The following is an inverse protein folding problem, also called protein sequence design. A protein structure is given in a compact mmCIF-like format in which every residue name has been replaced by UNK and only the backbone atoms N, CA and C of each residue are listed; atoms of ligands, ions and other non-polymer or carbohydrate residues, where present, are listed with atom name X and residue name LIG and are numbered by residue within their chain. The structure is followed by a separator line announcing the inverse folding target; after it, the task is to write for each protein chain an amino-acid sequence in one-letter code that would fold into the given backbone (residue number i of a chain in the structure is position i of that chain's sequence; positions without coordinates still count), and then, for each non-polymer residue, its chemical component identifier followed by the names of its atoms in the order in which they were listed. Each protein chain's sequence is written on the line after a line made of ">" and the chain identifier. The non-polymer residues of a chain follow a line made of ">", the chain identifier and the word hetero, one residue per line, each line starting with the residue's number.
data_IF_980654305620
#
_entry.id   IF_980654305620
#
_cell.length_a   1.000
_cell.length_b   1.000
_cell.length_c   1.000
_cell.angle_alpha   90.00
_cell.angle_beta   90.00
_cell.angle_gamma   90.00
#
_symmetry.space_group_name_H-M   'P 1'
#
loop_
_entity.id
_entity.type
_entity.pdbx_description
1 polymer ?
#
# COMPACT_ATOMS: atom_id res chain seq x y z
N UNK A 1 -16.96 -2.89 -14.13
CA UNK A 1 -18.00 -4.27 -12.91
C UNK A 1 -18.21 -3.27 -11.80
N UNK A 2 -18.87 -3.52 -11.37
CA UNK A 2 -20.10 -2.90 -10.58
C UNK A 2 -19.21 -3.44 -9.71
N UNK A 3 -18.99 -2.03 -8.46
CA UNK A 3 -18.33 -2.28 -7.00
C UNK A 3 -18.79 -2.67 -6.18
N UNK A 4 -19.00 -3.75 -5.90
CA UNK A 4 -19.66 -4.33 -5.06
C UNK A 4 -18.90 -4.63 -3.58
N UNK A 5 -19.80 -3.87 -2.86
CA UNK A 5 -19.61 -4.38 -1.50
C UNK A 5 -19.93 -5.47 -0.85
N UNK A 6 -18.75 -6.65 -1.49
CA UNK A 6 -19.32 -8.42 -1.59
C UNK A 6 -19.15 -8.55 -0.02
N UNK A 7 -18.50 -7.99 0.59
CA UNK A 7 -18.52 -7.84 2.34
C UNK A 7 -20.03 -8.20 2.98
N UNK A 8 -20.54 -6.60 2.69
CA UNK A 8 -21.57 -6.82 3.24
C UNK A 8 -23.04 -7.80 2.53
N UNK A 9 -22.75 -7.73 1.23
CA UNK A 9 -23.58 -8.97 0.51
C UNK A 9 -23.27 -10.19 1.08
N UNK A 10 -22.25 -10.78 1.62
CA UNK A 10 -21.80 -12.04 1.55
C UNK A 10 -22.82 -12.01 3.35
N UNK A 11 -22.51 -10.99 3.75
CA UNK A 11 -22.74 -11.11 5.63
C UNK A 11 -24.52 -10.71 5.22
N UNK A 12 -25.11 -10.20 4.05
CA UNK A 12 -26.43 -10.18 4.27
C UNK A 12 -27.08 -11.45 3.62
N UNK A 13 -26.64 -11.86 2.76
CA UNK A 13 -26.81 -13.47 2.53
C UNK A 13 -26.70 -14.69 2.98
N UNK A 14 -25.51 -14.45 4.00
CA UNK A 14 -25.21 -15.59 5.14
C UNK A 14 -26.61 -15.26 6.24
N UNK A 15 -26.92 -14.15 6.92
CA UNK A 15 -28.08 -13.66 7.36
C UNK A 15 -29.20 -13.86 7.17
N UNK A 16 -29.61 -13.84 5.37
CA UNK A 16 -30.81 -14.54 5.15
C UNK A 16 -31.39 -16.16 5.41
N UNK A 17 -29.88 -16.66 4.72
CA UNK A 17 -29.94 -18.02 4.34
C UNK A 17 -30.15 -18.91 6.23
N UNK A 18 -29.24 -18.39 6.88
CA UNK A 18 -29.45 -18.32 8.12
C UNK A 18 -31.03 -18.51 8.95
N UNK A 19 -31.49 -17.37 8.75
CA UNK A 19 -32.57 -16.93 9.28
C UNK A 19 -34.07 -17.89 8.89
N UNK A 20 -33.64 -18.33 7.46
CA UNK A 20 -34.88 -19.24 6.43
C UNK A 20 -34.89 -20.48 7.85
N UNK A 21 -33.66 -20.89 8.67
CA UNK A 21 -33.75 -22.31 9.37
C UNK A 21 -35.06 -22.00 10.64
N UNK A 22 -36.33 -23.06 10.43
CA UNK A 22 -37.09 -23.03 11.60
C UNK A 22 -36.21 -23.14 13.29
N UNK A 23 -36.56 -22.44 13.97
CA UNK A 23 -36.08 -21.76 15.66
C UNK A 23 -34.85 -21.19 15.65
N UNK A 24 -34.53 -20.38 14.56
CA UNK A 24 -33.41 -19.35 14.66
C UNK A 24 -33.78 -17.76 14.75
N UNK A 25 -33.88 -17.06 15.84
CA UNK A 25 -34.48 -15.97 16.36
C UNK A 25 -33.75 -14.70 15.94
N UNK A 26 -31.90 -15.24 15.83
CA UNK A 26 -31.32 -14.32 15.61
C UNK A 26 -30.21 -14.74 14.92
N UNK A 27 -29.13 -13.94 14.22
CA UNK A 27 -28.07 -14.87 13.57
C UNK A 27 -26.92 -13.48 13.27
N UNK A 28 -26.10 -13.68 14.22
CA UNK A 28 -24.84 -12.44 14.50
C UNK A 28 -23.41 -13.38 13.31
N UNK A 29 -23.11 -12.45 12.21
CA UNK A 29 -22.40 -12.78 11.24
C UNK A 29 -20.98 -12.21 11.70
N UNK A 30 -20.20 -12.60 11.86
CA UNK A 30 -18.83 -11.94 11.52
C UNK A 30 -17.59 -12.42 11.20
N UNK A 31 -17.70 -11.50 9.86
CA UNK A 31 -16.55 -11.55 8.89
C UNK A 31 -14.79 -11.85 9.24
N UNK A 32 -14.62 -12.50 8.96
CA UNK A 32 -13.14 -12.73 8.98
C UNK A 32 -12.64 -13.09 7.80
N UNK A 33 -11.10 -12.03 7.30
CA UNK A 33 -10.46 -12.39 6.19
C UNK A 33 -9.23 -12.97 6.88
N UNK A 34 -8.85 -14.21 6.33
CA UNK A 34 -7.87 -14.47 5.99
C UNK A 34 -7.12 -14.55 4.41
N UNK A 35 -5.53 -13.56 4.76
CA UNK A 35 -5.14 -12.92 3.93
C UNK A 35 -3.49 -14.31 3.35
N UNK A 36 -3.95 -15.04 2.09
CA UNK A 36 -3.01 -16.03 1.73
C UNK A 36 -1.82 -15.49 2.14
N UNK A 37 -0.62 -16.22 2.34
CA UNK A 37 0.61 -15.92 2.11
C UNK A 37 1.15 -16.10 0.98
N UNK A 38 2.48 -15.07 -0.12
CA UNK A 38 3.58 -15.38 -0.61
C UNK A 38 3.94 -16.86 -0.30
N UNK A 39 5.01 -17.02 -1.81
CA UNK A 39 5.45 -18.40 -1.95
C UNK A 39 7.25 -17.16 -0.71
N UNK A 40 7.27 -18.28 -0.04
CA UNK A 40 8.30 -18.04 0.83
C UNK A 40 9.84 -18.62 0.77
N UNK A 41 10.80 -17.66 0.43
CA UNK A 41 11.96 -18.76 -0.43
C UNK A 41 13.18 -19.13 0.97
N UNK A 42 14.25 -19.37 0.96
CA UNK A 42 15.09 -20.17 2.07
C UNK A 42 15.92 -18.70 2.81
N UNK A 43 16.16 -17.56 1.74
CA UNK A 43 16.55 -16.64 2.14
C UNK A 43 15.48 -15.27 2.13
N UNK A 44 14.10 -15.63 2.75
CA UNK A 44 13.06 -14.68 2.89
C UNK A 44 13.83 -13.51 4.12
N UNK A 45 13.57 -11.88 3.84
CA UNK A 45 14.12 -11.30 4.78
C UNK A 45 12.76 -11.03 5.86
N UNK A 46 11.82 -11.39 5.48
CA UNK A 46 10.28 -11.22 5.94
C UNK A 46 9.70 -12.44 6.24
N UNK A 47 9.86 -13.56 7.10
CA UNK A 47 8.87 -14.73 6.70
C UNK A 47 7.56 -14.41 7.48
N UNK A 48 7.55 -13.62 7.97
CA UNK A 48 6.43 -13.34 9.20
C UNK A 48 5.72 -12.34 8.18
N UNK A 49 5.59 -12.13 6.91
CA UNK A 49 4.81 -10.67 6.25
C UNK A 49 4.42 -11.70 5.11
N UNK A 50 2.92 -11.77 5.02
CA UNK A 50 2.49 -12.32 3.80
C UNK A 50 2.25 -11.80 2.59
N UNK A 51 2.22 -10.01 2.72
CA UNK A 51 2.79 -9.31 1.54
C UNK A 51 3.46 -8.32 1.82
N UNK A 52 4.25 -7.58 1.01
CA UNK A 52 5.28 -6.86 0.52
C UNK A 52 4.42 -5.80 -0.30
N UNK A 53 3.83 -5.09 -0.05
CA UNK A 53 3.28 -3.60 -1.22
C UNK A 53 4.39 -2.28 -1.12
N UNK A 54 5.05 -2.32 -1.98
CA UNK A 54 5.43 -1.20 -2.26
C UNK A 54 4.65 0.23 -2.93
N UNK A 55 5.04 0.86 -2.55
CA UNK A 55 3.56 2.71 -2.88
C UNK A 55 5.29 3.13 -3.55
N UNK A 56 4.68 3.49 -5.01
CA UNK A 56 5.82 4.30 -5.57
C UNK A 56 5.02 5.57 -6.66
N UNK A 57 5.83 6.42 -7.13
CA UNK A 57 5.72 7.51 -7.62
C UNK A 57 6.58 7.73 -8.77
N UNK A 58 6.57 8.28 -9.82
CA UNK A 58 7.23 8.47 -11.24
C UNK A 58 7.72 9.73 -10.88
N UNK A 59 7.22 11.11 -9.68
CA UNK A 59 7.98 11.99 -9.58
C UNK A 59 6.96 12.37 -8.12
N UNK A 60 7.84 13.29 -7.18
CA UNK A 60 8.09 13.58 -6.07
C UNK A 60 6.64 14.63 -6.34
N UNK A 61 5.96 14.83 -4.78
CA UNK A 61 4.43 15.94 -4.93
C UNK A 61 3.09 15.20 -5.58
N UNK A 62 3.58 14.01 -5.93
CA UNK A 62 2.06 13.77 -6.09
C UNK A 62 1.19 13.20 -4.49
N UNK A 63 1.75 13.08 -3.53
CA UNK A 63 0.75 12.82 -2.17
C UNK A 63 1.36 11.13 -2.35
N UNK A 64 2.42 10.75 -2.65
CA UNK A 64 3.00 9.12 -2.69
C UNK A 64 2.53 8.66 -1.28
N UNK A 65 3.47 9.69 0.11
CA UNK A 65 3.64 9.14 1.72
C UNK A 65 2.16 9.33 2.16
N UNK A 66 1.36 10.72 2.12
CA UNK A 66 0.11 10.46 2.52
C UNK A 66 -0.84 9.20 2.23
N UNK A 67 -0.78 9.11 0.77
CA UNK A 67 -1.54 7.76 0.65
C UNK A 67 -0.90 6.16 0.85
N UNK A 68 0.34 6.13 0.96
CA UNK A 68 0.83 5.03 1.76
C UNK A 68 0.07 5.36 3.19
N UNK A 69 0.34 5.94 3.58
CA UNK A 69 -0.33 5.61 5.45
C UNK A 69 -1.96 5.98 5.44
N UNK A 70 -2.39 6.92 4.64
CA UNK A 70 -3.59 6.45 4.79
C UNK A 70 -4.18 4.98 4.17
N UNK A 71 -3.58 4.10 3.42
CA UNK A 71 -3.91 2.55 2.43
C UNK A 71 -3.72 1.75 4.22
N UNK A 72 -1.95 2.00 4.47
CA UNK A 72 -2.42 1.64 5.92
C UNK A 72 -3.17 1.28 6.79
N UNK A 73 -3.87 2.62 7.32
CA UNK A 73 -4.71 2.35 8.14
C UNK A 73 -5.79 1.94 7.70
N UNK A 74 -6.28 1.89 6.53
CA UNK A 74 -7.53 1.53 5.56
C UNK A 74 -7.60 0.00 5.30
N UNK A 75 -6.29 -0.37 5.69
CA UNK A 75 -6.07 -1.69 5.66
C UNK A 75 -5.88 -2.44 7.28
N UNK A 76 -5.65 -1.50 7.92
CA UNK A 76 -5.87 -1.55 10.27
C UNK A 76 -7.34 -2.05 10.02
N UNK A 77 -7.86 -0.89 9.45
CA UNK A 77 -9.27 -0.67 10.03
C UNK A 77 -10.00 -1.82 9.10
N UNK A 78 -9.92 -2.94 8.49
CA UNK A 78 -10.16 -3.60 7.98
C UNK A 78 -10.65 -4.60 8.67
N UNK A 79 -9.48 -5.31 9.86
CA UNK A 79 -8.65 -5.28 10.68
C UNK A 79 -7.99 -6.60 10.25
N UNK A 80 -6.65 -6.15 9.74
CA UNK A 80 -5.89 -6.83 8.67
C UNK A 80 -4.61 -6.18 9.92
N UNK A 81 -3.13 -7.14 10.36
CA UNK A 81 -2.30 -6.95 10.66
C UNK A 81 -1.62 -6.06 9.76
N UNK A 82 -0.78 -5.06 9.98
CA UNK A 82 -0.58 -4.05 9.15
C UNK A 82 0.84 -3.02 9.31
N UNK A 83 1.81 -3.34 8.86
CA UNK A 83 3.17 -2.66 9.07
C UNK A 83 3.42 -1.83 7.73
N UNK A 84 3.97 -0.46 8.47
CA UNK A 84 4.30 0.56 7.29
C UNK A 84 5.71 0.79 7.53
N UNK A 85 6.81 0.56 6.23
CA UNK A 85 8.16 1.39 6.36
C UNK A 85 7.94 2.23 5.24
N UNK A 86 8.59 3.19 6.16
CA UNK A 86 9.16 4.41 5.06
C UNK A 86 10.27 4.57 4.60
N UNK A 87 10.33 4.21 3.58
CA UNK A 87 12.14 3.84 3.14
C UNK A 87 12.44 5.21 2.11
N UNK A 88 11.65 6.38 2.23
CA UNK A 88 11.94 7.30 1.45
C UNK A 88 12.73 8.31 2.40
N UNK A 89 14.38 7.51 2.38
CA UNK A 89 15.49 8.47 3.49
C UNK A 89 16.05 9.90 2.93
N UNK A 90 15.50 10.03 1.98
CA UNK A 90 15.60 11.85 2.03
C UNK A 90 14.48 12.90 2.05
N UNK A 91 12.91 12.50 2.53
CA UNK A 91 12.18 13.18 3.18
C UNK A 91 11.40 12.40 3.39
N UNK A 92 11.87 11.46 4.74
CA UNK A 92 10.93 10.56 5.85
C UNK A 92 9.48 11.72 6.17
N UNK A 93 8.54 11.03 6.08
CA UNK A 93 7.02 12.01 6.59
C UNK A 93 6.15 11.32 7.21
N UNK A 94 6.76 9.92 6.96
CA UNK A 94 5.68 9.28 7.93
C UNK A 94 5.49 9.51 9.18
N UNK A 95 6.81 9.55 9.58
CA UNK A 95 6.32 9.91 11.43
C UNK A 95 5.61 11.50 11.27
N UNK A 96 5.77 12.00 10.63
CA UNK A 96 5.07 13.45 10.45
C UNK A 96 3.43 13.02 10.41
N UNK A 97 3.09 12.53 9.35
CA UNK A 97 1.99 12.01 9.20
C UNK A 97 1.40 11.27 9.94
N UNK A 98 1.85 10.54 10.97
CA UNK A 98 1.39 9.49 11.91
C UNK A 98 1.29 10.42 13.14
N UNK A 99 1.78 11.53 13.21
CA UNK A 99 2.17 12.17 14.75
C UNK A 99 2.36 11.76 15.61
N UNK A 100 3.80 10.90 14.98
CA UNK A 100 4.49 10.65 16.41
C UNK A 100 6.21 11.29 16.32
N UNK A 101 6.76 11.48 17.06
CA UNK A 101 8.14 11.59 17.44
C UNK A 101 9.07 10.71 17.98
N UNK A 102 8.20 9.72 18.56
CA UNK A 102 8.35 8.35 19.51
C UNK A 102 9.62 7.85 19.36
N UNK A 103 10.87 7.28 19.89
CA UNK A 103 11.81 6.70 19.44
C UNK A 103 11.99 5.31 19.79
N UNK A 104 11.93 4.53 18.90
CA UNK A 104 11.55 2.96 18.98
C UNK A 104 12.80 2.47 20.14
N UNK A 105 12.58 1.92 20.67
CA UNK A 105 12.87 0.90 21.64
C UNK A 105 13.57 -0.25 20.59
N UNK A 106 14.85 -1.03 21.18
CA UNK A 106 15.71 -1.96 21.23
C UNK A 106 15.38 -2.95 21.97
N UNK A 107 14.96 -3.97 21.88
CA UNK A 107 14.70 -5.36 22.87
C UNK A 107 15.15 -6.42 22.09
N UNK A 108 16.36 -7.22 23.02
CA UNK A 108 16.96 -8.49 21.88
C UNK A 108 17.15 -8.42 21.02
N UNK A 109 18.15 -7.45 20.51
CA UNK A 109 18.78 -6.75 19.34
C UNK A 109 17.36 -6.46 17.79
N UNK A 110 16.57 -6.70 18.55
CA UNK A 110 15.54 -5.96 17.46
C UNK A 110 15.24 -4.89 17.91
N UNK A 111 14.58 -3.49 16.90
CA UNK A 111 13.75 -2.62 17.01
C UNK A 111 12.69 -2.84 17.16
N UNK A 112 11.49 -2.24 18.10
CA UNK A 112 10.07 -2.74 18.41
C UNK A 112 9.96 -0.97 17.56
N UNK A 113 9.15 -2.21 16.25
CA UNK A 113 8.40 -0.49 15.57
C UNK A 113 7.66 0.15 16.29
N UNK A 114 7.25 1.72 16.32
CA UNK A 114 6.28 2.12 16.46
C UNK A 114 4.76 2.17 16.22
N UNK A 115 3.89 1.69 17.40
CA UNK A 115 2.14 1.21 16.79
C UNK A 115 1.25 3.12 16.66
N UNK A 116 0.72 2.84 16.01
CA UNK A 116 -0.16 4.04 15.72
C UNK A 116 -1.43 4.12 14.48
N UNK A 117 -2.71 4.21 15.04
CA UNK A 117 -4.02 3.61 14.64
C UNK A 117 -3.83 2.31 14.28
N UNK A 118 -3.35 0.93 14.82
CA UNK A 118 -3.62 -0.31 14.57
C UNK A 118 -2.32 -0.30 13.34
N UNK A 119 -1.16 0.32 13.08
CA UNK A 119 -0.26 0.40 12.15
C UNK A 119 1.08 0.41 13.08
N UNK A 120 1.74 -0.32 12.70
CA UNK A 120 3.30 -0.84 12.71
C UNK A 120 4.24 -0.26 12.03
N UNK A 121 4.58 0.36 12.63
CA UNK A 121 5.47 1.51 11.78
C UNK A 121 7.50 1.92 11.94
N UNK A 122 7.74 1.81 10.98
CA UNK A 122 9.35 1.96 11.42
C UNK A 122 9.75 3.36 9.96
N UNK A 123 10.52 4.41 10.61
CA UNK A 123 11.36 5.12 9.77
C UNK A 123 12.56 5.45 10.08
N UNK A 124 13.31 5.93 9.11
CA UNK A 124 14.77 6.79 9.14
C UNK A 124 14.77 7.96 10.58
N UNK A 125 13.49 8.49 10.01
CA UNK A 125 12.83 10.03 10.49
C UNK A 125 12.72 9.96 12.48
N UNK A 126 12.99 8.26 12.70
CA UNK A 126 12.93 8.45 13.95
C UNK A 126 14.19 8.28 14.83
N UNK A 127 15.26 7.65 13.95
CA UNK A 127 16.65 7.64 14.46
C UNK A 127 17.19 8.62 14.25
N UNK A 128 16.87 9.43 13.19
CA UNK A 128 18.18 11.03 12.86
C UNK A 128 17.16 12.27 13.46
N UNK A 129 18.12 13.08 14.33
CA UNK A 129 17.67 14.32 14.41
C UNK A 129 16.85 15.20 13.44
N UNK A 130 16.43 15.89 13.99
CA UNK A 130 15.64 16.76 12.69
C UNK A 130 16.29 17.69 11.84
N UNK A 131 17.62 18.66 12.81
CA UNK A 131 18.70 19.26 12.11
C UNK A 131 19.41 19.03 11.49
N UNK A 132 20.02 17.38 11.75
CA UNK A 132 21.31 16.68 10.58
C UNK A 132 20.65 16.46 9.35
N UNK A 133 21.12 17.08 8.61
CA UNK A 133 21.39 16.35 6.41
C UNK A 133 22.25 15.33 7.15
N UNK A 134 22.04 14.11 6.51
CA UNK A 134 22.68 12.79 6.39
C UNK A 134 22.67 12.87 4.81
N UNK A 135 24.27 12.84 4.26
CA UNK A 135 24.42 12.81 2.99
C UNK A 135 24.37 11.27 2.54
N UNK A 136 22.99 10.58 2.39
CA UNK A 136 22.76 9.67 1.63
C UNK A 136 23.60 9.14 0.03
N UNK A 137 24.11 8.10 0.38
CA UNK A 137 24.95 7.44 -0.93
C UNK A 137 23.89 6.20 -1.07
N UNK A 138 23.91 6.09 -2.77
CA UNK A 138 22.87 4.79 -3.35
C UNK A 138 23.11 3.48 -2.59
N UNK A 139 24.33 3.10 -1.96
CA UNK A 139 24.77 1.55 -1.63
C UNK A 139 23.98 2.16 0.13
N UNK A 140 24.49 3.17 0.99
CA UNK A 140 24.74 3.21 1.55
C UNK A 140 22.53 3.19 2.24
N UNK A 141 21.96 3.55 1.53
CA UNK A 141 20.38 3.27 1.34
C UNK A 141 20.20 1.90 1.60
N UNK A 142 20.26 1.21 0.57
CA UNK A 142 20.01 0.06 0.41
C UNK A 142 20.50 -0.69 1.63
N UNK A 143 21.80 -0.67 2.10
CA UNK A 143 22.15 -0.86 3.54
C UNK A 143 21.05 -1.03 4.73
N UNK A 144 20.49 0.24 4.35
CA UNK A 144 19.49 0.74 6.16
C UNK A 144 18.06 0.20 5.72
N UNK A 145 18.32 0.38 4.54
CA UNK A 145 16.56 -0.01 4.55
C UNK A 145 16.33 -1.37 4.29
N UNK A 146 17.29 -2.42 3.91
CA UNK A 146 18.09 -3.47 4.42
C UNK A 146 17.69 -4.51 5.64
N UNK A 147 18.61 -3.59 6.56
CA UNK A 147 18.48 -3.43 8.43
C UNK A 147 17.34 -3.28 8.77
N UNK A 148 16.58 -2.16 8.42
CA UNK A 148 15.25 -2.20 8.56
C UNK A 148 13.94 -2.78 8.32
N UNK A 149 14.36 -3.90 7.56
CA UNK A 149 13.29 -5.19 7.03
C UNK A 149 14.12 -5.99 7.89
N UNK A 150 15.06 -6.16 8.48
CA UNK A 150 15.74 -7.25 9.29
C UNK A 150 15.59 -7.16 10.49
N UNK A 151 16.37 -6.17 11.30
CA UNK A 151 16.58 -5.73 12.25
C UNK A 151 15.45 -4.99 13.14
N UNK A 152 14.15 -4.73 12.52
CA UNK A 152 12.87 -4.42 12.86
C UNK A 152 11.58 -6.00 13.41
N UNK A 153 11.71 -5.67 14.37
CA UNK A 153 10.49 -7.06 14.88
C UNK A 153 9.46 -6.52 14.13
N UNK A 154 9.36 -7.17 13.11
CA UNK A 154 7.73 -6.71 12.26
C UNK A 154 6.83 -7.80 12.82
N UNK A 155 7.18 -9.36 13.37
CA UNK A 155 6.26 -9.79 13.76
C UNK A 155 5.13 -10.87 12.33
N UNK A 156 4.35 -11.07 12.92
CA UNK A 156 3.25 -11.41 11.67
C UNK A 156 2.17 -10.51 11.37
N UNK A 157 2.75 -10.29 9.88
CA UNK A 157 1.72 -8.76 9.58
C UNK A 157 0.93 -10.05 7.99
N UNK A 158 -0.15 -9.26 7.74
CA UNK A 158 -0.78 -9.36 6.72
C UNK A 158 -0.32 -8.65 5.20
N UNK A 159 -0.07 -7.27 5.50
CA UNK A 159 0.37 -6.25 4.63
C UNK A 159 2.33 -5.71 5.63
N UNK A 160 2.69 -5.57 4.67
CA UNK A 160 3.71 -4.56 4.61
C UNK A 160 4.24 -3.55 4.16
N UNK A 161 2.98 -2.42 4.16
CA UNK A 161 3.67 -1.33 2.97
C UNK A 161 4.60 -0.33 3.17
N UNK A 162 5.13 -0.64 2.41
CA UNK A 162 6.50 0.39 2.00
C UNK A 162 6.27 1.77 1.39
N UNK A 163 6.25 2.94 1.60
CA UNK A 163 6.68 4.07 0.86
C UNK A 163 8.13 4.13 0.61
N UNK A 164 8.34 3.84 -1.01
CA UNK A 164 9.35 4.21 -1.56
C UNK A 164 9.71 5.52 -2.12
N UNK A 165 10.83 5.76 -2.20
CA UNK A 165 11.43 7.20 -2.69
C UNK A 165 10.74 7.30 -3.93
N UNK A 166 10.21 8.41 -4.51
CA UNK A 166 9.91 9.06 -5.35
C UNK A 166 10.73 9.08 -6.77
N UNK A 167 10.21 8.79 -7.86
CA UNK A 167 11.31 8.88 -9.37
C UNK A 167 11.12 7.53 -9.94
N UNK A 168 11.62 7.42 -11.08
CA UNK A 168 12.31 6.23 -11.84
C UNK A 168 13.63 6.20 -11.71
N UNK A 169 14.72 6.66 -10.73
CA UNK A 169 16.42 6.75 -10.87
C UNK A 169 16.92 5.62 -10.09
N UNK A 170 18.14 5.52 -10.01
CA UNK A 170 18.56 4.28 -9.24
C UNK A 170 18.61 4.13 -7.55
N UNK A 171 17.67 5.27 -7.04
CA UNK A 171 17.15 5.02 -5.75
C UNK A 171 16.13 4.28 -5.10
N UNK A 172 15.06 4.27 -6.15
CA UNK A 172 13.84 3.85 -5.83
C UNK A 172 14.24 1.73 -6.70
N UNK A 173 15.15 2.09 -8.00
CA UNK A 173 15.36 1.53 -8.30
C UNK A 173 16.10 -0.06 -7.39
N UNK A 174 17.25 0.82 -6.60
CA UNK A 174 18.06 -0.21 -5.91
C UNK A 174 17.36 -0.83 -4.85
N UNK A 175 16.50 0.29 -4.06
CA UNK A 175 15.56 -0.10 -3.28
C UNK A 175 14.58 -1.06 -3.48
N UNK A 176 13.98 -1.11 -4.43
CA UNK A 176 13.16 -2.57 -4.98
C UNK A 176 13.45 -3.78 -5.50
N UNK A 177 14.97 -3.60 -5.17
CA UNK A 177 15.77 -4.91 -5.30
C UNK A 177 16.28 -5.46 -3.89
N UNK A 178 16.22 -4.11 -3.22
CA UNK A 178 16.59 -4.85 -1.46
C UNK A 178 15.20 -5.03 -1.25
N UNK A 179 14.15 -4.67 -1.57
CA UNK A 179 12.89 -5.69 -0.97
C UNK A 179 11.76 -6.62 -1.50
N UNK A 180 11.69 -7.36 -0.76
CA UNK A 180 10.85 -8.50 -1.24
C UNK A 180 9.64 -8.36 -1.56
N UNK A 181 9.46 -7.32 -2.78
CA UNK A 181 8.11 -6.91 -3.12
C UNK A 181 7.31 -7.71 -3.62
N UNK A 182 6.04 -8.17 -3.02
CA UNK A 182 4.91 -8.75 -3.54
C UNK A 182 3.52 -8.33 -4.73
N UNK A 183 3.70 -7.27 -4.46
CA UNK A 183 2.98 -5.90 -5.64
C UNK A 183 2.95 -4.88 -5.52
N UNK A 184 3.18 -3.93 -6.32
CA UNK A 184 3.21 -2.37 -6.55
C UNK A 184 2.17 -2.04 -6.77
N UNK A 185 1.93 -0.41 -6.20
CA UNK A 185 0.96 0.23 -6.38
C UNK A 185 1.77 1.92 -6.47
N UNK A 186 1.11 2.24 -8.00
CA UNK A 186 1.76 3.61 -8.57
C UNK A 186 1.21 5.00 -8.38
N UNK A 187 1.25 5.52 -7.62
CA UNK A 187 0.82 6.79 -7.39
C UNK A 187 0.92 7.78 -8.38
N UNK A 188 -0.11 8.87 -8.80
CA UNK A 188 -0.21 9.67 -10.34
C UNK A 188 -0.85 10.74 -9.36
N UNK A 189 -0.88 12.16 -10.15
CA UNK A 189 -1.90 13.04 -10.41
C UNK A 189 -2.52 12.70 -11.99
N UNK A 190 -3.90 13.43 -12.59
CA UNK A 190 -4.52 13.50 -13.54
C UNK A 190 -3.77 14.13 -14.44
N UNK A 191 -2.53 14.81 -14.29
CA UNK A 191 -2.06 15.99 -15.45
C UNK A 191 -1.49 15.02 -16.38
N UNK A 192 -1.85 15.41 -17.44
CA UNK A 192 -0.91 14.26 -19.11
C UNK A 192 0.54 13.99 -19.32
N UNK A 193 1.38 14.73 -17.90
CA UNK A 193 2.34 14.81 -17.66
C UNK A 193 2.71 13.81 -17.34
N UNK A 194 1.94 13.28 -15.97
CA UNK A 194 1.93 12.66 -14.92
C UNK A 194 1.74 10.64 -15.71
N UNK A 195 0.90 10.67 -16.75
CA UNK A 195 1.16 9.72 -17.54
C UNK A 195 2.43 9.24 -18.09
N UNK A 196 3.12 10.10 -18.74
CA UNK A 196 4.39 9.52 -18.94
C UNK A 196 5.00 9.01 -18.31
N UNK A 197 5.11 9.76 -16.76
CA UNK A 197 5.92 9.43 -15.55
C UNK A 197 5.31 8.16 -15.37
N UNK A 198 4.60 7.99 -14.81
CA UNK A 198 3.68 6.53 -14.43
C UNK A 198 4.22 5.03 -15.63
N UNK A 199 4.31 6.00 -16.52
CA UNK A 199 4.57 5.07 -17.53
C UNK A 199 5.83 4.59 -17.35
N UNK A 200 6.72 5.24 -17.13
CA UNK A 200 8.07 5.20 -17.02
C UNK A 200 8.35 4.15 -15.23
N UNK A 201 7.00 5.23 -14.42
CA UNK A 201 7.50 3.72 -13.14
C UNK A 201 6.80 2.16 -13.28
N UNK A 202 6.07 2.13 -14.18
CA UNK A 202 5.39 0.94 -14.87
C UNK A 202 6.68 0.01 -15.58
N UNK A 203 7.61 0.60 -16.49
CA UNK A 203 8.57 -0.03 -17.30
C UNK A 203 9.50 -0.19 -16.36
N UNK A 204 10.14 0.29 -15.29
CA UNK A 204 11.01 0.61 -14.12
C UNK A 204 10.54 -1.08 -13.63
N UNK A 205 9.48 -1.15 -12.80
CA UNK A 205 9.43 -2.41 -12.24
C UNK A 205 9.21 -4.09 -13.20
N UNK A 206 9.01 -3.54 -14.51
CA UNK A 206 8.56 -4.41 -15.53
C UNK A 206 10.07 -4.75 -16.30
N UNK A 207 11.01 -4.09 -16.16
CA UNK A 207 12.51 -4.12 -15.97
C UNK A 207 12.87 -5.17 -15.19
N UNK A 208 12.77 -4.88 -13.93
CA UNK A 208 13.26 -4.94 -12.35
C UNK A 208 12.55 -6.74 -12.32
N UNK A 209 11.25 -6.82 -12.73
CA UNK A 209 11.00 -8.37 -12.77
C UNK A 209 11.83 -9.18 -13.78
N UNK A 210 12.23 -8.73 -14.86
CA UNK A 210 13.03 -9.73 -15.86
C UNK A 210 14.80 -9.57 -15.66
N UNK A 211 14.77 -8.94 -15.03
CA UNK A 211 16.19 -8.68 -14.27
C UNK A 211 16.41 -9.86 -13.30
N UNK A 212 15.27 -9.63 -11.93
CA UNK A 212 15.38 -10.45 -10.66
C UNK A 212 14.94 -11.60 -11.22
N UNK A 213 14.70 -12.19 -12.13
CA UNK A 213 13.86 -13.41 -12.58
C UNK A 213 12.58 -13.72 -11.49
N UNK A 214 12.14 -12.70 -11.08
CA UNK A 214 10.90 -12.75 -9.86
C UNK A 214 9.53 -12.11 -10.58
N UNK A 215 8.39 -12.84 -10.04
CA UNK A 215 7.10 -11.49 -10.57
C UNK A 215 7.09 -10.15 -9.19
N UNK A 216 6.61 -9.47 -10.34
CA UNK A 216 6.41 -8.04 -9.52
C UNK A 216 5.13 -7.53 -9.87
N UNK A 217 3.98 -7.98 -9.55
CA UNK A 217 2.89 -7.80 -9.78
C UNK A 217 2.38 -6.04 -9.56
N UNK A 218 2.17 -5.08 -10.92
CA UNK A 218 1.57 -4.16 -10.77
C UNK A 218 0.28 -4.27 -10.33
N UNK A 219 -0.14 -4.22 -9.10
CA UNK A 219 -1.12 -3.68 -8.49
C UNK A 219 -2.25 -3.11 -8.80
N UNK A 220 -1.71 -1.83 -9.11
CA UNK A 220 -3.07 -0.73 -9.87
C UNK A 220 -2.16 0.55 -9.66
N UNK A 221 -2.46 1.34 -10.56
CA UNK A 221 -3.09 3.17 -10.26
C UNK A 221 -3.72 3.39 -9.53
N UNK A 222 -3.17 4.74 -8.66
CA UNK A 222 -4.10 5.53 -7.92
C UNK A 222 -3.70 6.89 -8.31
N UNK A 223 -5.14 7.01 -8.57
CA UNK A 223 -5.01 9.02 -9.00
C UNK A 223 -5.18 9.87 -7.60
N UNK A 224 -4.17 10.59 -7.49
CA UNK A 224 -4.54 11.55 -6.10
C UNK A 224 -4.77 12.60 -6.71
N UNK A 225 -5.66 13.58 -6.14
CA UNK A 225 -5.93 14.91 -6.62
C UNK A 225 -6.72 14.63 -8.00
N UNK A 226 -7.72 13.79 -7.99
CA UNK A 226 -8.11 13.87 -9.06
C UNK A 226 -9.39 15.14 -9.32
N UNK A 227 -9.09 15.74 -8.74
CA UNK A 227 -9.95 16.97 -8.31
C UNK A 227 -10.64 17.50 -6.89
N UNK A 228 -11.26 18.75 -7.09
CA UNK A 228 -11.99 19.47 -5.65
C UNK A 228 -13.15 18.55 -5.25
N UNK A 229 -13.45 18.19 -3.92
CA UNK A 229 -13.98 18.33 -3.43
C UNK A 229 -14.89 19.54 -2.55
N UNK A 230 -15.83 20.24 -3.02
CA UNK A 230 -16.32 21.22 -2.39
C UNK A 230 -17.03 20.78 -1.03
N UNK A 231 -16.28 21.55 -0.09
CA UNK A 231 -16.89 21.27 1.44
C UNK A 231 -18.05 21.05 1.82
N UNK A 232 -18.84 22.24 0.95
CA UNK A 232 -20.57 22.62 1.63
C UNK A 232 -21.48 21.51 0.55
N UNK A 233 -21.04 21.03 -0.41
CA UNK A 233 -22.06 20.31 -1.17
C UNK A 233 -21.62 19.30 -1.76
N UNK A 234 -20.26 18.82 -1.33
CA UNK A 234 -19.74 17.43 -2.24
C UNK A 234 -19.50 17.31 -3.34
N UNK A 235 -20.04 18.33 -4.48
CA UNK A 235 -19.76 18.13 -5.56
C UNK A 235 -17.63 18.27 -5.96
N UNK A 236 -17.33 17.56 -6.61
CA UNK A 236 -16.02 16.87 -7.32
C UNK A 236 -16.05 17.90 -8.74
N UNK A 237 -15.21 18.69 -8.60
CA UNK A 237 -14.88 19.89 -9.74
C UNK A 237 -13.18 19.55 -10.34
N UNK A 238 -12.96 19.19 -11.49
CA UNK A 238 -12.03 18.60 -12.11
C UNK A 238 -10.94 19.94 -11.61
N UNK A 239 -9.58 19.86 -10.95
CA UNK A 239 -8.63 21.07 -10.80
C UNK A 239 -7.58 21.10 -12.01
N UNK A 240 -7.47 19.41 -12.51
CA UNK A 240 -6.27 19.73 -13.43
C UNK A 240 -6.81 19.32 -14.68
N UNK A 241 -6.39 19.46 -15.76
CA UNK A 241 -6.68 19.39 -17.20
C UNK A 241 -5.80 17.75 -17.39
N UNK A 242 -6.73 17.07 -17.85
CA UNK A 242 -5.91 15.73 -18.46
C UNK A 242 -6.85 14.38 -18.54
N UNK A 243 -6.33 13.43 -19.10
CA UNK A 243 -7.13 12.41 -19.24
C UNK A 243 -7.57 11.55 -17.89
N UNK A 244 -6.73 11.64 -16.71
CA UNK A 244 -6.40 10.56 -15.66
C UNK A 244 -5.69 9.39 -15.42
N UNK A 245 -6.13 9.01 -14.46
CA UNK A 245 -5.37 7.86 -13.92
C UNK A 245 -6.63 6.57 -14.59
N UNK A 246 -7.38 6.81 -14.73
CA UNK A 246 -8.02 5.37 -15.80
C UNK A 246 -7.77 5.40 -17.16
N UNK A 247 -7.42 6.38 -17.69
CA UNK A 247 -7.02 6.30 -18.83
C UNK A 247 -5.61 5.65 -18.97
N UNK A 248 -4.90 6.55 -17.87
CA UNK A 248 -3.46 5.61 -17.78
C UNK A 248 -2.84 4.15 -17.48
N UNK A 249 -4.25 3.41 -16.50
CA UNK A 249 -4.10 2.29 -16.13
C UNK A 249 -4.45 1.28 -17.68
N UNK A 250 -5.99 1.97 -18.22
CA UNK A 250 -6.05 1.05 -19.19
C UNK A 250 -4.65 1.13 -20.40
N UNK A 251 -4.49 2.54 -20.73
CA UNK A 251 -3.08 2.50 -21.93
C UNK A 251 -1.85 1.61 -21.49
N UNK A 252 -1.23 1.70 -19.84
CA UNK A 252 -0.44 0.42 -19.40
C UNK A 252 -0.71 -0.68 -19.66
N UNK A 253 -1.86 -1.21 -19.57
CA UNK A 253 -2.60 -1.94 -19.25
C UNK A 253 -2.38 -2.59 -18.11
N UNK A 254 -2.63 -2.14 -16.59
CA UNK A 254 -2.82 -2.54 -15.51
C UNK A 254 -4.02 -1.98 -14.84
N UNK A 255 -4.31 -2.24 -13.68
CA UNK A 255 -5.21 -2.10 -13.04
C UNK A 255 -5.79 -0.88 -12.94
N UNK A 256 -6.90 -0.20 -12.70
CA UNK A 256 -6.97 1.23 -11.98
C UNK A 256 -7.89 0.92 -10.69
N UNK A 257 -7.24 1.07 -9.55
CA UNK A 257 -7.38 1.09 -8.22
C UNK A 257 -8.67 2.20 -7.61
N UNK A 258 -8.17 3.46 -8.16
CA UNK A 258 -9.32 4.38 -8.31
C UNK A 258 -9.04 5.88 -7.52
N UNK A 259 -9.63 6.76 -7.49
CA UNK A 259 -9.84 8.05 -7.69
C UNK A 259 -9.68 8.97 -6.25
N UNK A 260 -8.56 9.51 -5.77
CA UNK A 260 -9.16 10.11 -4.29
C UNK A 260 -8.83 11.57 -4.30
N UNK A 261 -9.93 12.26 -4.31
CA UNK A 261 -9.87 13.67 -4.51
C UNK A 261 -9.06 14.75 -3.31
N UNK A 262 -8.87 15.69 -3.92
CA UNK A 262 -8.42 17.10 -3.33
C UNK A 262 -9.50 17.72 -1.87
N UNK A 263 -8.85 17.40 -0.78
CA UNK A 263 -9.45 18.51 -0.07
C UNK A 263 -8.54 19.16 0.96
N UNK A 264 -8.48 20.35 1.09
CA UNK A 264 -8.09 21.06 2.08
C UNK A 264 -7.82 20.52 3.27
N UNK A 265 -8.63 19.35 3.75
CA UNK A 265 -8.62 19.12 5.48
C UNK A 265 -7.35 17.94 5.02
N UNK A 266 -7.18 17.31 4.46
CA UNK A 266 -6.02 16.61 4.28
C UNK A 266 -5.06 16.83 4.35
N UNK A 267 -4.92 17.84 4.03
CA UNK A 267 -3.29 18.38 4.17
C UNK A 267 -2.97 19.12 5.40
N UNK A 268 -4.01 19.74 6.09
CA UNK A 268 -4.75 19.93 7.40
C UNK A 268 -4.70 18.65 8.93
N UNK A 269 -4.55 17.90 8.15
CA UNK A 269 -5.18 16.87 9.29
C UNK A 269 -3.67 16.00 8.73
N UNK A 270 -2.76 15.94 7.51
CA UNK A 270 -1.79 15.48 7.63
C UNK A 270 -0.38 16.36 8.54
N UNK A 271 0.07 17.49 8.68
CA UNK A 271 0.08 18.39 8.87
C UNK A 271 0.16 18.42 10.79
N UNK A 272 -1.30 17.94 11.22
CA UNK A 272 -1.25 17.57 12.68
C UNK A 272 -1.31 16.13 12.78
N UNK A 273 -0.37 15.34 12.11
CA UNK A 273 -0.29 14.25 12.32
C UNK A 273 -1.11 13.02 12.61
N UNK A 274 -2.62 13.58 12.20
CA UNK A 274 -3.74 12.38 11.85
C UNK A 274 -4.43 11.97 10.91
N UNK A 275 -3.90 10.90 10.08
CA UNK A 275 -4.57 10.47 8.73
C UNK A 275 -5.48 10.82 8.65
N UNK A 276 -5.76 11.31 6.94
CA UNK A 276 -7.30 11.44 6.71
C UNK A 276 -8.90 10.55 7.18
N UNK A 277 -7.99 9.30 6.94
CA UNK A 277 -9.20 8.29 7.30
C UNK A 277 -9.54 8.50 8.60
N UNK A 278 -8.83 8.49 9.60
CA UNK A 278 -8.93 8.75 10.76
C UNK A 278 -9.29 10.42 11.49
N UNK A 279 -9.31 11.31 10.91
CA UNK A 279 -9.81 12.53 11.33
C UNK A 279 -11.00 12.58 11.09
N UNK A 280 -11.43 12.08 9.39
CA UNK A 280 -12.35 12.76 8.63
C UNK A 280 -13.18 11.25 7.98
N UNK A 281 -13.76 10.59 9.21
CA UNK A 281 -13.80 8.93 8.64
C UNK A 281 -14.78 9.00 7.89
N UNK A 282 -16.56 9.96 7.34
CA UNK A 282 -17.30 10.11 6.12
C UNK A 282 -16.57 10.43 5.16
N UNK A 283 -15.66 11.67 5.13
CA UNK A 283 -15.30 12.18 3.63
C UNK A 283 -15.16 11.42 2.76
N UNK A 284 -15.08 12.35 1.54
CA UNK A 284 -15.35 11.33 0.24
C UNK A 284 -13.97 11.00 -0.18
N UNK A 285 -12.65 11.76 0.94
CA UNK A 285 -11.30 10.69 0.73
C UNK A 285 -11.01 9.50 1.03
N UNK A 286 -11.55 9.39 2.65
CA UNK A 286 -11.72 8.48 3.85
C UNK A 286 -12.21 7.40 2.95
N UNK A 287 -13.66 7.85 2.64
CA UNK A 287 -14.72 6.31 1.59
C UNK A 287 -13.15 5.88 0.30
N UNK A 288 -12.99 6.78 -1.05
CA UNK A 288 -11.71 6.55 -1.11
C UNK A 288 -11.02 5.97 -0.85
N UNK A 289 -10.23 6.18 0.05
CA UNK A 289 -9.09 5.16 0.53
C UNK A 289 -9.90 3.75 1.23
N UNK A 290 -10.19 3.52 1.78
CA UNK A 290 -11.57 2.57 2.25
C UNK A 290 -11.36 1.52 0.83
N UNK A 291 -12.18 2.07 -0.39
CA UNK A 291 -12.27 1.79 -1.74
C UNK A 291 -10.83 1.08 -2.15
N UNK A 292 -9.97 2.02 -2.12
CA UNK A 292 -8.88 1.59 -2.58
C UNK A 292 -7.86 0.41 -2.00
N UNK A 293 -7.88 0.87 -0.74
CA UNK A 293 -7.66 -0.44 0.13
C UNK A 293 -8.12 -2.10 -0.26
N UNK A 294 -9.50 -1.90 -0.38
CA UNK A 294 -9.98 -3.13 -0.58
C UNK A 294 -9.49 -3.79 -2.04
N UNK A 295 -9.82 -2.75 -2.96
CA UNK A 295 -9.37 -2.92 -4.50
C UNK A 295 -7.79 -3.76 -4.41
N UNK A 296 -6.98 -3.18 -3.63
CA UNK A 296 -5.37 -3.58 -3.63
C UNK A 296 -5.52 -4.74 -2.69
N UNK A 297 -6.30 -5.05 -2.03
CA UNK A 297 -6.35 -6.15 -1.09
C UNK A 297 -6.80 -7.45 -1.95
N UNK A 298 -7.27 -6.98 -2.92
CA UNK A 298 -8.16 -8.32 -3.73
C UNK A 298 -6.82 -8.67 -4.58
N UNK A 299 -6.50 -7.44 -5.33
CA UNK A 299 -5.35 -7.41 -6.44
C UNK A 299 -4.44 -8.34 -5.84
N UNK A 300 -4.19 -8.37 -4.69
CA UNK A 300 -2.79 -9.18 -4.22
C UNK A 300 -3.13 -10.39 -3.94
N UNK A 301 -4.13 -10.68 -3.66
CA UNK A 301 -5.48 -11.88 -3.62
C UNK A 301 -5.52 -12.63 -4.76
N UNK A 302 -5.90 -11.84 -5.88
CA UNK A 302 -5.26 -12.57 -7.52
C UNK A 302 -4.24 -12.40 -7.74
N UNK A 303 -3.25 -12.43 -7.29
CA UNK A 303 -1.74 -12.85 -7.82
C UNK A 303 -1.80 -13.78 -6.94
N UNK A 304 -1.79 -13.92 -5.62
CA UNK A 304 -1.61 -14.85 -5.16
C UNK A 304 -2.21 -16.22 -5.73
N UNK A 305 -3.35 -16.36 -5.78
CA UNK A 305 -4.22 -17.21 -6.66
C UNK A 305 -3.49 -17.84 -7.84
N UNK A 306 -2.65 -17.10 -8.59
CA UNK A 306 -2.50 -17.34 -9.95
C UNK A 306 -0.74 -17.39 -10.25
N UNK A 307 0.28 -17.54 -9.03
CA UNK A 307 1.12 -17.97 -8.35
C UNK A 307 0.84 -19.87 -8.36
N UNK A 308 -0.16 -20.16 -7.46
CA UNK A 308 -0.77 -21.52 -6.86
C UNK A 308 -0.95 -22.21 -8.47
N UNK A 309 -1.89 -21.55 -9.22
CA UNK A 309 -2.21 -22.27 -10.26
C UNK A 309 -0.94 -22.45 -11.81
N UNK A 310 0.19 -21.69 -11.20
CA UNK A 310 0.93 -21.94 -12.28
C UNK A 310 1.61 -23.45 -12.14
N UNK A 311 1.86 -23.57 -10.57
CA UNK A 311 2.05 -25.00 -10.28
C UNK A 311 1.83 -26.43 -10.34
N UNK A 312 0.03 -26.46 -10.67
CA UNK A 312 -0.33 -26.98 -10.83
C UNK A 312 -0.17 -27.80 -12.14
N UNK A 313 0.37 -26.73 -12.85
CA UNK A 313 0.93 -27.34 -14.34
C UNK A 313 1.96 -28.00 -14.26
N UNK A 314 2.85 -28.08 -13.56
CA UNK A 314 3.91 -28.99 -13.84
C UNK A 314 4.02 -30.47 -14.02
N UNK A 315 4.20 -31.09 -14.76
CA UNK A 315 4.05 -32.15 -15.47
C UNK A 315 4.73 -33.43 -14.49
N UNK A 316 4.01 -34.38 -13.47
CA UNK A 316 4.79 -34.91 -12.79
C UNK A 316 5.27 -35.95 -13.94
N UNK A 317 6.97 -35.68 -13.94
CA UNK A 317 7.80 -37.00 -14.42
C UNK A 317 7.20 -38.32 -13.70
N UNK A 318 6.38 -38.98 -14.42
CA UNK A 318 7.01 -40.66 -13.62
C UNK A 318 7.84 -40.96 -14.56
N UNK A 319 8.81 -41.54 -13.09
CA UNK A 319 9.73 -42.28 -13.23
C UNK A 319 9.01 -43.30 -13.25
N UNK A 320 9.06 -44.11 -14.27
CA UNK A 320 9.09 -45.44 -15.19
C UNK A 320 10.04 -46.26 -13.98
#
# INVERSE_FOLDING_TARGET
>A
YPRLPVKDMMKSQATQAVLQIPGVKSVNVEMTANVRSRQIGAEDLLPGVKHVIAVASGKGGVGKSTVAVNLAVALAQLGTKVGLLDADVYGPSVPLLMGTRETPHVVNEKIIPIERYGVQMMSLGFLLPDDQAVIWRGPMVAGTVRQLLTDVEWGEKDYLVVDLPPGTGDAPMTLSQSVPITGVVIVMTPQDVAFTIAGKAVAMFRKLEEGLGRQIPILGIIENMSGFACPHCGEVTPVFAGRGGEYAAERLGVPFLGSIPLDPNISLSGDEGVPAIVAHPESAQAKAFRSIAQAMAAQCSIQSMADHTLLRHIPLIRRS
#
